data_IF_502760750185
#
_entry.id   IF_502760750185
#
_cell.length_a   1.000
_cell.length_b   1.000
_cell.length_c   1.000
_cell.angle_alpha   90.00
_cell.angle_beta   90.00
_cell.angle_gamma   90.00
#
_symmetry.space_group_name_H-M   'P 1'
#
loop_
_entity.id
_entity.type
_entity.pdbx_description
1 polymer ?
#
# COMPACT_ATOMS: atom_id res chain seq x y z
N UNK A 1 -12.50 -9.42 -10.31
CA UNK A 1 -11.12 -9.56 -10.11
C UNK A 1 -10.35 -9.54 -11.32
N UNK A 2 -11.05 -8.21 -12.44
CA UNK A 2 -10.23 -7.96 -13.47
C UNK A 2 -10.17 -6.93 -14.20
N UNK A 3 -10.69 -5.63 -13.01
CA UNK A 3 -10.45 -3.84 -13.33
C UNK A 3 -9.62 -3.41 -12.52
N UNK A 4 -8.87 -3.77 -11.85
CA UNK A 4 -7.90 -2.74 -11.63
C UNK A 4 -6.16 -2.79 -11.92
N UNK A 5 -6.48 -3.45 -12.87
CA UNK A 5 -5.09 -3.95 -13.76
C UNK A 5 -4.84 -3.36 -15.45
N UNK A 6 -5.75 -2.19 -14.99
CA UNK A 6 -5.10 -1.16 -16.61
C UNK A 6 -4.26 0.10 -16.49
N UNK A 7 -3.64 0.02 -15.35
CA UNK A 7 -3.00 1.45 -15.26
C UNK A 7 -1.24 0.81 -15.76
N UNK A 8 -0.67 1.64 -16.65
CA UNK A 8 0.42 1.01 -17.47
C UNK A 8 0.91 0.11 -18.59
N UNK A 9 0.05 0.40 -19.61
CA UNK A 9 0.30 0.37 -21.03
C UNK A 9 1.97 0.98 -21.01
N UNK A 10 2.58 0.98 -20.48
CA UNK A 10 4.03 1.87 -21.02
C UNK A 10 4.17 1.45 -22.61
N UNK A 11 3.42 1.82 -23.39
CA UNK A 11 3.11 2.19 -24.86
C UNK A 11 3.66 3.49 -25.01
N UNK A 12 4.82 3.87 -24.45
CA UNK A 12 5.90 4.73 -25.21
C UNK A 12 7.43 4.83 -24.67
N UNK A 13 7.86 4.33 -25.27
CA UNK A 13 8.53 5.33 -26.57
C UNK A 13 10.39 4.13 -26.81
N UNK A 14 9.66 3.79 -28.43
CA UNK A 14 10.87 3.22 -29.16
C UNK A 14 11.10 3.91 -30.19
N UNK A 15 10.43 4.94 -30.56
CA UNK A 15 10.52 5.92 -31.63
C UNK A 15 10.65 7.37 -31.51
N UNK A 16 10.92 7.53 -30.18
CA UNK A 16 10.78 9.35 -30.05
C UNK A 16 11.85 9.87 -29.12
N UNK A 17 12.91 8.68 -28.42
CA UNK A 17 14.06 8.79 -27.57
C UNK A 17 15.44 7.94 -28.04
N UNK A 18 16.00 8.29 -28.83
CA UNK A 18 17.22 8.01 -29.11
C UNK A 18 18.39 7.76 -27.93
N UNK A 19 18.71 6.94 -28.13
CA UNK A 19 20.00 6.03 -27.18
C UNK A 19 20.94 6.65 -26.21
N UNK A 20 21.34 7.60 -27.19
CA UNK A 20 22.29 8.93 -26.33
C UNK A 20 21.23 10.17 -25.73
N UNK A 21 20.00 10.02 -25.37
CA UNK A 21 19.28 10.36 -24.31
C UNK A 21 19.93 9.50 -23.08
N UNK A 22 19.14 8.51 -22.89
CA UNK A 22 19.60 7.44 -21.79
C UNK A 22 20.81 7.88 -21.27
N UNK A 23 21.51 7.33 -22.34
CA UNK A 23 23.19 7.40 -21.88
C UNK A 23 23.76 8.71 -21.15
N UNK A 24 22.61 10.21 -21.63
CA UNK A 24 23.02 11.61 -21.39
C UNK A 24 22.59 11.73 -20.06
N UNK A 25 20.97 10.42 -19.29
CA UNK A 25 20.80 10.93 -18.61
C UNK A 25 21.44 10.22 -17.50
N UNK A 26 22.68 9.00 -18.05
CA UNK A 26 23.52 8.26 -17.04
C UNK A 26 22.45 7.29 -16.78
N UNK A 27 21.51 6.72 -17.24
CA UNK A 27 21.29 5.52 -17.53
C UNK A 27 21.42 4.74 -18.29
N UNK A 28 22.34 3.29 -17.59
CA UNK A 28 22.77 2.45 -18.75
C UNK A 28 21.27 1.81 -19.25
N UNK A 29 21.69 1.49 -20.63
CA UNK A 29 20.35 0.72 -21.19
C UNK A 29 20.47 -0.27 -21.09
N UNK A 30 21.31 -0.61 -21.09
CA UNK A 30 21.65 -2.45 -20.57
C UNK A 30 21.20 -2.73 -19.37
N UNK A 31 20.76 -1.69 -18.24
CA UNK A 31 20.64 -2.30 -17.15
C UNK A 31 19.19 -1.84 -17.02
N UNK A 32 18.30 -1.44 -17.83
CA UNK A 32 16.86 -0.77 -18.43
C UNK A 32 16.17 -1.75 -19.02
N UNK A 33 15.53 -2.73 -18.23
CA UNK A 33 14.47 -3.30 -18.74
C UNK A 33 13.45 -2.71 -19.53
N UNK A 34 12.89 -3.29 -20.17
CA UNK A 34 11.40 -2.66 -20.37
C UNK A 34 10.76 -3.18 -19.62
N UNK A 35 9.65 -3.04 -18.72
CA UNK A 35 9.13 -3.30 -17.96
C UNK A 35 7.57 -4.30 -18.59
N UNK A 36 7.95 -5.46 -18.65
CA UNK A 36 7.06 -6.36 -18.89
C UNK A 36 5.58 -6.77 -18.15
N UNK A 37 4.40 -7.15 -18.62
CA UNK A 37 3.39 -6.82 -18.08
C UNK A 37 3.43 -7.98 -16.90
N UNK A 38 4.06 -9.69 -17.79
CA UNK A 38 4.79 -10.53 -16.27
C UNK A 38 5.50 -9.95 -15.54
N UNK A 39 6.59 -9.11 -15.71
CA UNK A 39 7.30 -8.57 -14.78
C UNK A 39 7.01 -7.99 -13.58
N UNK A 40 5.65 -7.46 -13.87
CA UNK A 40 5.26 -5.96 -13.23
C UNK A 40 4.27 -7.18 -12.25
N UNK A 41 3.24 -8.05 -12.58
CA UNK A 41 2.79 -8.81 -12.38
C UNK A 41 3.76 -9.72 -11.09
N UNK A 42 4.34 -10.01 -11.63
CA UNK A 42 5.25 -11.38 -10.44
C UNK A 42 6.10 -10.20 -9.01
N UNK A 43 6.14 -8.98 -9.87
CA UNK A 43 6.74 -8.07 -8.93
C UNK A 43 5.49 -7.51 -8.19
N UNK A 44 4.51 -7.36 -7.94
CA UNK A 44 2.81 -7.36 -7.50
C UNK A 44 2.77 -8.27 -6.71
N UNK A 45 3.16 -9.41 -6.93
CA UNK A 45 2.23 -10.33 -6.46
C UNK A 45 1.78 -10.69 -4.93
N UNK A 46 0.87 -10.00 -4.76
CA UNK A 46 0.02 -10.17 -3.56
C UNK A 46 -0.12 -8.46 -3.12
N UNK A 47 -0.51 -8.23 -1.53
CA UNK A 47 -1.38 -6.94 -1.37
C UNK A 47 -0.16 -5.96 -1.34
N UNK A 48 -0.73 -5.04 -1.77
CA UNK A 48 0.42 -3.90 -2.59
C UNK A 48 0.01 -2.15 -1.61
N UNK A 49 0.48 -2.02 -0.79
CA UNK A 49 0.42 -0.17 -0.60
C UNK A 49 1.18 0.73 -1.30
N UNK A 50 0.70 1.62 -1.70
CA UNK A 50 1.08 2.84 -2.50
C UNK A 50 1.49 3.84 -2.21
N UNK A 51 2.90 4.56 -1.58
CA UNK A 51 3.04 5.88 -1.83
C UNK A 51 3.16 6.54 -2.62
N UNK A 52 2.65 7.92 -2.83
CA UNK A 52 2.57 8.92 -3.98
C UNK A 52 3.18 10.05 -3.24
N UNK A 53 3.83 10.71 -3.95
CA UNK A 53 3.76 12.32 -4.07
C UNK A 53 4.24 13.16 -4.91
N UNK A 54 4.08 14.50 -5.69
CA UNK A 54 3.83 15.12 -6.79
C UNK A 54 4.78 16.69 -6.02
N UNK A 55 5.89 16.94 -7.00
CA UNK A 55 6.12 18.31 -7.16
C UNK A 55 5.80 19.12 -8.39
N UNK A 56 5.44 20.19 -8.53
CA UNK A 56 4.86 21.09 -9.06
C UNK A 56 6.61 21.64 -9.58
N UNK A 57 6.87 21.30 -11.01
CA UNK A 57 8.06 22.61 -12.38
C UNK A 57 7.23 23.60 -12.07
N UNK A 58 8.51 24.37 -11.58
CA UNK A 58 8.24 26.17 -12.05
C UNK A 58 8.51 26.10 -13.29
N UNK A 59 7.36 26.41 -14.07
CA UNK A 59 7.11 26.62 -15.49
C UNK A 59 6.94 28.00 -15.85
N UNK A 60 7.32 29.08 -15.15
CA UNK A 60 7.81 30.39 -15.11
C UNK A 60 8.46 31.06 -14.62
N UNK A 61 9.28 32.80 -14.45
CA UNK A 61 9.78 33.07 -14.10
C UNK A 61 9.08 33.89 -12.97
N UNK A 62 7.88 34.68 -13.02
CA UNK A 62 6.72 35.03 -12.70
C UNK A 62 6.43 34.27 -11.52
N UNK A 63 6.30 32.95 -11.37
CA UNK A 63 5.63 32.16 -10.58
C UNK A 63 6.91 32.10 -9.72
N UNK A 64 8.30 32.45 -9.52
CA UNK A 64 9.14 32.17 -8.76
C UNK A 64 9.32 33.30 -7.30
N UNK A 65 8.64 34.73 -7.74
CA UNK A 65 8.67 35.60 -6.89
C UNK A 65 7.53 35.58 -5.45
N UNK A 66 6.47 34.93 -6.41
CA UNK A 66 5.77 34.47 -5.12
C UNK A 66 6.20 32.94 -4.36
N UNK A 67 6.91 32.44 -4.56
CA UNK A 67 7.53 30.75 -4.02
C UNK A 67 8.65 31.42 -2.89
N UNK A 68 9.36 32.30 -3.75
CA UNK A 68 10.56 32.54 -3.14
C UNK A 68 10.58 33.65 -1.22
N UNK A 69 9.17 33.93 -1.30
CA UNK A 69 8.77 34.20 0.24
C UNK A 69 8.50 33.04 1.15
N UNK A 70 8.73 31.91 0.41
CA UNK A 70 8.39 31.07 2.11
C UNK A 70 9.83 29.90 1.94
N UNK A 71 10.81 29.99 1.00
CA UNK A 71 12.06 29.42 0.85
C UNK A 71 13.02 29.40 1.23
N UNK A 72 13.95 29.96 2.17
CA UNK A 72 15.47 30.61 2.12
C UNK A 72 16.26 29.39 1.99
N UNK A 73 16.18 28.40 0.89
CA UNK A 73 17.44 27.93 0.46
C UNK A 73 16.53 27.53 -0.94
N UNK A 74 17.42 28.32 -1.31
CA UNK A 74 16.36 28.18 -3.40
C UNK A 74 17.96 27.31 -3.69
N UNK A 75 17.78 26.21 -4.47
CA UNK A 75 18.07 25.67 -5.86
C UNK A 75 17.30 25.64 -6.41
N UNK A 76 16.99 26.10 -7.73
CA UNK A 76 15.75 26.09 -8.26
C UNK A 76 15.24 24.54 -9.22
N UNK A 77 15.97 23.39 -8.10
CA UNK A 77 15.71 22.04 -9.16
C UNK A 77 14.89 21.24 -7.98
N UNK A 78 14.32 19.86 -8.54
CA UNK A 78 13.98 19.29 -8.14
C UNK A 78 14.38 18.69 -6.56
N UNK A 79 13.51 18.48 -5.31
CA UNK A 79 14.27 17.96 -4.14
C UNK A 79 13.73 16.50 -4.34
N UNK A 80 14.93 15.69 -4.48
CA UNK A 80 14.23 14.47 -4.70
C UNK A 80 14.03 13.53 -3.09
N UNK A 81 15.09 14.82 -1.96
CA UNK A 81 14.67 13.65 -0.95
C UNK A 81 13.35 14.08 -0.26
N UNK A 82 13.16 15.25 -0.59
CA UNK A 82 11.74 16.15 0.07
C UNK A 82 10.95 15.02 -0.69
N UNK A 83 10.36 14.97 -1.83
CA UNK A 83 9.63 14.17 -2.81
C UNK A 83 9.80 13.06 -2.25
N UNK A 84 10.77 12.47 -1.91
CA UNK A 84 10.67 10.88 -1.29
C UNK A 84 10.43 10.64 -0.34
N UNK A 85 10.71 11.61 0.91
CA UNK A 85 9.93 11.89 2.34
C UNK A 85 8.47 11.79 2.01
N UNK A 86 8.26 12.79 1.27
CA UNK A 86 6.77 13.02 1.34
C UNK A 86 5.32 11.85 0.80
N UNK A 87 6.06 11.12 -0.22
CA UNK A 87 5.65 10.18 -0.78
C UNK A 87 5.67 8.63 0.29
N UNK A 88 6.63 8.66 1.43
CA UNK A 88 6.65 7.55 2.37
C UNK A 88 5.97 8.44 3.94
N UNK A 89 5.40 9.41 3.61
CA UNK A 89 5.01 9.61 5.31
C UNK A 89 3.40 9.56 5.37
N UNK A 90 3.10 9.54 6.46
CA UNK A 90 1.67 9.87 6.78
C UNK A 90 0.78 10.08 5.69
N UNK A 91 -0.53 9.86 5.88
CA UNK A 91 -1.72 10.31 4.45
C UNK A 91 -1.53 11.49 4.73
N UNK A 92 -1.44 12.77 3.63
CA UNK A 92 -1.91 13.88 3.59
C UNK A 92 -2.18 14.53 2.70
N UNK A 93 -2.78 16.01 3.01
CA UNK A 93 -3.31 16.77 1.68
C UNK A 93 -2.36 17.75 1.34
N UNK A 94 -1.68 17.52 -0.06
CA UNK A 94 -1.00 18.44 -0.52
C UNK A 94 -1.85 19.80 -0.87
N UNK A 95 -1.46 20.89 -0.28
CA UNK A 95 -2.14 22.19 -0.72
C UNK A 95 -1.84 22.73 -2.50
N UNK A 96 -0.86 22.20 -2.15
CA UNK A 96 -0.20 23.33 -3.40
C UNK A 96 -0.33 22.26 -4.91
N UNK A 97 -0.24 20.78 -5.12
CA UNK A 97 -0.71 20.09 -6.23
C UNK A 97 -2.04 19.73 -5.67
N UNK A 98 -2.68 19.93 -4.96
CA UNK A 98 -4.34 19.50 -4.67
C UNK A 98 -4.21 17.99 -4.32
N UNK A 99 -3.10 16.90 -4.28
CA UNK A 99 -3.16 15.46 -3.80
C UNK A 99 -3.16 15.04 -2.89
N UNK A 100 -3.34 13.80 -2.41
CA UNK A 100 -3.04 13.07 -1.48
C UNK A 100 -2.11 12.39 -1.23
N UNK A 101 -0.91 12.68 -0.15
CA UNK A 101 0.71 11.94 -0.91
C UNK A 101 0.50 11.14 0.37
N UNK A 102 2.19 11.00 0.72
CA UNK A 102 2.24 9.62 1.36
C UNK A 102 1.66 8.05 1.34
N UNK A 103 1.73 7.49 2.45
CA UNK A 103 1.38 6.18 2.52
C UNK A 103 -0.41 6.13 2.30
N UNK A 104 -0.78 4.98 1.64
CA UNK A 104 -2.24 4.91 0.95
C UNK A 104 -2.36 4.08 2.34
N UNK A 105 -2.20 3.67 3.71
CA UNK A 105 -2.23 2.80 4.59
C UNK A 105 -1.78 3.47 5.94
N UNK A 106 -2.75 3.97 6.79
CA UNK A 106 -2.28 4.41 8.14
C UNK A 106 -2.02 3.47 9.20
N UNK A 107 -0.65 3.28 9.52
CA UNK A 107 0.00 1.98 10.23
C UNK A 107 -0.96 1.93 11.87
N UNK A 108 -0.99 0.61 12.33
CA UNK A 108 -1.47 0.63 13.60
C UNK A 108 -1.11 1.21 14.88
N UNK A 109 0.34 1.64 14.66
CA UNK A 109 1.51 2.30 15.61
C UNK A 109 1.78 3.55 15.32
N UNK A 110 0.72 3.98 14.73
CA UNK A 110 0.89 5.79 13.66
C UNK A 110 1.72 6.61 14.85
N UNK A 111 2.04 6.73 15.87
CA UNK A 111 2.79 7.18 16.98
C UNK A 111 3.96 6.74 16.91
N UNK A 112 4.70 5.68 16.51
CA UNK A 112 5.79 5.35 16.23
C UNK A 112 6.36 5.64 14.79
N UNK A 113 5.67 5.33 14.34
CA UNK A 113 5.88 5.62 13.01
C UNK A 113 6.06 7.10 12.45
N UNK A 114 5.69 7.96 12.98
CA UNK A 114 5.79 9.42 13.05
C UNK A 114 6.68 9.90 13.78
N UNK A 115 6.99 9.54 14.86
CA UNK A 115 8.57 9.57 15.51
C UNK A 115 9.34 9.23 14.62
N UNK A 116 9.65 8.13 13.71
CA UNK A 116 10.34 7.75 12.89
C UNK A 116 10.81 8.33 12.07
N UNK A 117 9.64 8.85 11.56
CA UNK A 117 9.44 9.87 10.21
C UNK A 117 10.30 11.56 10.73
N UNK A 118 9.80 11.70 11.80
CA UNK A 118 10.43 13.03 12.42
C UNK A 118 12.03 12.92 12.99
N UNK A 119 12.32 11.84 13.35
CA UNK A 119 13.68 11.52 13.63
C UNK A 119 14.64 10.93 11.94
N UNK A 120 13.87 10.72 11.15
CA UNK A 120 14.45 10.33 9.23
C UNK A 120 15.07 12.01 8.80
N UNK A 121 14.17 13.08 9.04
CA UNK A 121 14.21 13.70 8.69
C UNK A 121 15.08 14.93 9.66
N UNK A 122 15.18 15.18 10.28
CA UNK A 122 15.94 15.85 11.45
C UNK A 122 17.44 14.83 11.31
N UNK A 123 17.38 13.66 10.76
CA UNK A 123 18.72 12.98 10.65
C UNK A 123 19.37 13.17 9.27
N UNK A 124 19.42 13.91 8.46
CA UNK A 124 19.23 14.27 7.17
C UNK A 124 18.91 12.93 6.19
N UNK A 125 17.83 12.18 6.09
CA UNK A 125 17.35 11.23 6.04
C UNK A 125 17.89 10.05 5.80
N UNK A 126 17.92 9.25 7.32
CA UNK A 126 18.60 8.17 7.91
C UNK A 126 17.97 7.54 8.13
N UNK A 127 17.72 6.30 7.43
CA UNK A 127 16.85 5.44 7.76
C UNK A 127 17.03 4.44 8.12
N UNK A 128 17.71 4.77 9.46
CA UNK A 128 17.85 3.77 10.75
C UNK A 128 17.34 3.18 11.82
N UNK A 129 16.13 4.08 11.83
CA UNK A 129 15.09 4.17 13.07
C UNK A 129 13.89 3.70 11.97
N UNK A 130 13.86 3.89 10.73
CA UNK A 130 12.66 3.72 9.45
C UNK A 130 12.78 2.40 9.05
N UNK A 131 13.80 1.67 8.71
CA UNK A 131 13.81 0.41 7.78
C UNK A 131 13.51 -0.37 8.80
N UNK A 132 13.53 -0.69 10.16
CA UNK A 132 13.29 -1.58 11.42
C UNK A 132 11.59 -2.21 11.69
N UNK A 133 11.33 -0.48 11.30
CA UNK A 133 9.32 -0.65 11.05
C UNK A 133 9.57 -2.30 9.87
N UNK A 134 8.12 -2.65 10.87
CA UNK A 134 7.85 -3.38 10.26
C UNK A 134 7.51 -3.57 8.58
N UNK A 135 6.64 -2.24 8.32
CA UNK A 135 6.40 -2.32 6.87
C UNK A 135 7.51 -1.70 5.91
N UNK A 136 8.74 -1.59 6.13
CA UNK A 136 10.31 -1.60 5.16
C UNK A 136 10.68 -2.52 5.26
N UNK A 137 10.55 -3.04 6.64
CA UNK A 137 11.53 -4.70 6.65
C UNK A 137 11.23 -5.40 6.05
N UNK A 138 9.72 -6.02 5.46
CA UNK A 138 9.14 -7.25 5.61
C UNK A 138 8.73 -7.48 3.87
N UNK A 139 8.79 -6.37 3.32
CA UNK A 139 8.66 -6.11 2.16
C UNK A 139 9.01 -7.00 0.96
N UNK A 140 8.57 -7.80 0.31
CA UNK A 140 9.30 -8.71 -0.97
C UNK A 140 9.24 -7.77 -2.08
N UNK A 141 8.79 -7.00 -2.01
CA UNK A 141 8.91 -6.06 -3.81
C UNK A 141 8.65 -4.69 -3.83
N UNK A 142 9.68 -4.51 -4.29
CA UNK A 142 9.17 -2.66 -4.15
C UNK A 142 9.29 -1.68 -6.13
N UNK A 143 8.29 -1.48 -6.62
CA UNK A 143 8.34 -0.77 -7.78
C UNK A 143 7.95 0.44 -7.45
N UNK A 144 9.11 1.25 -7.70
CA UNK A 144 8.88 2.49 -8.31
C UNK A 144 9.15 2.84 -9.34
N UNK A 145 7.94 3.79 -9.61
CA UNK A 145 7.69 4.88 -10.51
C UNK A 145 8.03 6.23 -10.60
N UNK A 146 8.61 6.84 -11.41
CA UNK A 146 8.97 8.16 -11.34
C UNK A 146 8.46 8.56 -12.78
N UNK A 147 6.96 9.89 -12.68
CA UNK A 147 6.79 10.26 -14.12
C UNK A 147 7.07 11.90 -14.11
N UNK A 148 7.50 11.85 -15.47
CA UNK A 148 7.81 13.61 -15.94
C UNK A 148 7.22 14.45 -16.76
N UNK A 149 7.13 15.50 -16.78
CA UNK A 149 6.55 16.22 -18.07
C UNK A 149 7.30 15.77 -19.09
N UNK A 150 7.20 15.87 -20.32
CA UNK A 150 7.31 16.32 -21.43
C UNK A 150 9.09 16.35 -21.83
N UNK A 151 8.89 17.56 -21.43
CA UNK A 151 10.55 19.07 -21.45
C UNK A 151 11.34 18.62 -20.51
N UNK A 152 10.83 17.91 -19.08
CA UNK A 152 11.87 18.03 -18.36
C UNK A 152 12.71 16.82 -18.41
N UNK A 153 13.85 17.64 -17.77
CA UNK A 153 14.96 16.23 -17.79
C UNK A 153 15.70 15.96 -16.41
N UNK A 154 15.08 14.27 -15.83
CA UNK A 154 15.76 14.18 -14.41
C UNK A 154 17.06 14.22 -14.31
N UNK A 155 17.65 14.77 -13.16
CA UNK A 155 19.48 14.65 -13.64
C UNK A 155 19.68 13.20 -12.84
N UNK A 156 20.99 12.66 -13.47
CA UNK A 156 21.66 11.31 -12.94
C UNK A 156 21.41 11.29 -11.26
N UNK A 157 22.03 11.89 -10.95
CA UNK A 157 22.19 12.48 -9.36
C UNK A 157 20.89 12.50 -8.64
N UNK A 158 19.97 13.59 -9.20
CA UNK A 158 18.33 12.63 -8.67
C UNK A 158 18.23 11.09 -8.50
N UNK A 159 18.22 10.52 -9.44
CA UNK A 159 17.81 9.14 -9.89
C UNK A 159 18.49 8.29 -9.23
N UNK A 160 20.02 8.53 -8.88
CA UNK A 160 20.76 7.92 -7.98
C UNK A 160 20.52 8.42 -6.18
N UNK A 161 19.95 9.58 -5.92
CA UNK A 161 19.77 9.90 -4.74
C UNK A 161 18.22 8.74 -4.58
N UNK A 162 17.10 8.71 -5.34
CA UNK A 162 16.31 7.68 -5.14
C UNK A 162 16.81 6.77 -5.30
N UNK A 163 17.34 5.97 -5.96
CA UNK A 163 17.92 4.74 -5.79
C UNK A 163 18.42 4.58 -4.56
N UNK A 164 19.48 5.15 -3.71
CA UNK A 164 20.00 5.14 -2.57
C UNK A 164 19.07 5.08 -1.22
N UNK A 165 17.90 6.11 -1.54
CA UNK A 165 16.86 6.02 -0.58
C UNK A 165 15.97 4.67 -0.44
N UNK A 166 15.65 4.13 -1.93
CA UNK A 166 14.92 2.65 -2.04
C UNK A 166 15.93 1.66 -1.70
N UNK A 167 17.06 1.65 -1.83
CA UNK A 167 17.90 0.53 -1.11
C UNK A 167 18.14 0.34 0.36
N UNK A 168 17.86 1.99 1.22
CA UNK A 168 18.70 1.85 2.11
C UNK A 168 17.24 1.54 3.02
N UNK A 169 15.93 2.11 2.78
CA UNK A 169 14.68 1.88 3.34
C UNK A 169 14.24 0.82 2.96
N UNK A 170 14.38 -0.04 2.34
CA UNK A 170 14.13 -1.32 2.02
C UNK A 170 15.39 -2.45 1.83
N UNK A 171 16.00 -3.09 3.10
CA UNK A 171 17.42 -3.70 2.88
C UNK A 171 17.40 -5.26 2.72
N UNK A 172 15.94 -6.04 3.24
CA UNK A 172 15.48 -7.11 2.42
C UNK A 172 15.33 -7.57 1.55
N UNK A 173 14.44 -6.40 0.85
CA UNK A 173 13.64 -6.30 -0.70
C UNK A 173 14.32 -7.35 -1.46
N UNK A 174 14.74 -8.01 -2.11
CA UNK A 174 15.13 -8.91 -3.24
C UNK A 174 14.82 -8.58 -5.28
N UNK A 175 13.68 -7.67 -5.00
CA UNK A 175 13.14 -7.29 -6.07
C UNK A 175 13.11 -5.84 -5.84
N UNK A 176 13.88 -4.72 -6.59
CA UNK A 176 13.35 -3.49 -6.59
C UNK A 176 13.64 -3.03 -8.43
N UNK A 177 12.33 -2.56 -8.81
CA UNK A 177 12.06 -1.91 -10.13
C UNK A 177 12.20 -0.67 -10.26
N UNK A 178 12.40 0.08 -11.25
CA UNK A 178 12.13 1.74 -11.36
C UNK A 178 11.53 1.91 -12.53
N UNK A 179 10.94 2.37 -12.81
CA UNK A 179 10.11 3.01 -14.02
C UNK A 179 10.14 4.39 -14.45
N UNK A 180 10.45 4.61 -15.17
CA UNK A 180 10.67 5.92 -16.21
C UNK A 180 9.73 6.69 -17.00
N UNK A 181 8.35 7.49 -16.28
CA UNK A 181 7.52 7.67 -17.37
C UNK A 181 7.48 9.30 -18.27
N UNK A 182 7.50 9.57 -19.78
CA UNK A 182 7.86 10.78 -19.49
C UNK A 182 6.61 11.07 -20.34
N UNK A 183 5.70 12.24 -19.94
CA UNK A 183 5.23 12.85 -20.78
C UNK A 183 3.63 12.59 -20.15
N UNK A 184 3.50 11.70 -19.33
CA UNK A 184 2.07 11.34 -18.31
C UNK A 184 1.43 12.31 -17.81
N UNK A 185 2.12 13.21 -17.08
CA UNK A 185 2.02 14.32 -15.84
C UNK A 185 2.44 15.45 -16.35
N UNK A 186 1.91 16.74 -16.53
CA UNK A 186 2.05 17.87 -16.13
C UNK A 186 3.30 18.29 -15.14
N UNK A 187 3.47 17.42 -13.76
CA UNK A 187 4.20 17.58 -12.73
C UNK A 187 4.84 16.15 -13.03
N UNK A 188 5.88 16.59 -11.48
CA UNK A 188 6.93 15.18 -11.33
C UNK A 188 6.11 14.53 -10.52
N UNK A 189 5.64 13.20 -10.35
CA UNK A 189 5.54 12.24 -9.53
C UNK A 189 5.86 11.04 -8.80
N UNK A 190 6.12 10.55 -8.07
CA UNK A 190 6.89 9.55 -7.53
C UNK A 190 5.74 8.70 -7.18
N UNK A 191 5.46 7.41 -7.85
CA UNK A 191 4.59 6.37 -7.46
C UNK A 191 5.62 5.10 -6.79
N UNK A 192 5.12 4.70 -5.14
CA UNK A 192 6.32 3.77 -5.02
C UNK A 192 5.23 2.67 -4.25
N UNK A 193 5.38 1.60 -5.07
CA UNK A 193 4.57 0.37 -4.96
C UNK A 193 5.15 -0.68 -4.04
N UNK A 194 4.70 -0.87 -3.13
CA UNK A 194 5.25 -1.63 -1.92
C UNK A 194 4.06 -3.04 -1.42
N UNK A 195 5.05 -4.38 -1.86
CA UNK A 195 4.50 -5.39 -1.78
C UNK A 195 4.59 -5.88 -0.75
N UNK A 196 3.72 -6.97 -0.62
CA UNK A 196 3.18 -6.98 1.26
C UNK A 196 3.50 -6.44 2.33
N UNK A 197 2.69 -5.43 1.84
CA UNK A 197 2.52 -4.40 3.44
C UNK A 197 1.72 -4.36 3.96
N UNK A 198 0.29 -4.74 3.62
CA UNK A 198 -0.62 -4.39 4.95
C UNK A 198 -1.13 -5.52 5.33
N UNK A 199 -0.66 -5.80 6.46
CA UNK A 199 -1.22 -6.77 7.23
C UNK A 199 -1.63 -6.18 8.79
N UNK A 200 -1.85 -4.91 8.77
CA UNK A 200 -1.73 -4.40 10.10
C UNK A 200 -1.82 -2.52 10.01
N UNK A 201 -3.19 -2.23 8.42
CA UNK A 201 -3.48 -0.81 8.82
C UNK A 201 -4.65 -0.84 9.42
N UNK A 202 -4.44 -0.15 10.37
CA UNK A 202 -6.35 0.47 10.79
C UNK A 202 -7.00 0.73 9.71
N UNK A 203 -6.84 1.61 8.74
CA UNK A 203 -7.50 2.05 7.63
C UNK A 203 -8.14 0.84 6.84
N UNK A 204 -6.99 -0.44 6.40
CA UNK A 204 -7.47 -1.52 5.58
C UNK A 204 -8.75 -1.96 6.76
N UNK A 205 -8.18 -2.16 7.50
CA UNK A 205 -9.28 -3.34 8.73
C UNK A 205 -10.22 -2.39 9.09
N UNK A 206 -10.25 -1.10 8.87
CA UNK A 206 -11.28 0.09 9.15
C UNK A 206 -12.45 -0.25 8.00
N UNK A 207 -11.76 -0.06 6.53
CA UNK A 207 -12.91 0.01 5.49
C UNK A 207 -13.14 -1.79 5.25
N UNK A 208 -12.82 -2.75 5.57
CA UNK A 208 -12.97 -4.01 5.57
C UNK A 208 -14.47 -3.79 6.67
N UNK A 209 -14.25 -3.64 7.82
CA UNK A 209 -14.92 -3.66 9.02
C UNK A 209 -16.33 -2.64 8.41
N UNK A 210 -16.35 -1.21 8.09
CA UNK A 210 -16.86 -0.52 7.35
C UNK A 210 -17.93 -0.95 6.06
N UNK A 211 -17.21 -1.63 5.50
CA UNK A 211 -17.84 -2.72 4.16
C UNK A 211 -18.78 -3.50 5.11
N UNK A 212 -18.24 -4.53 5.84
CA UNK A 212 -19.02 -5.50 6.87
C UNK A 212 -20.26 -4.69 6.98
N UNK A 213 -20.26 -3.77 8.26
CA UNK A 213 -21.27 -3.44 8.84
C UNK A 213 -22.13 -2.73 7.82
N UNK A 214 -22.19 -2.39 6.49
CA UNK A 214 -22.63 -1.47 5.58
C UNK A 214 -23.54 -2.45 4.90
N UNK A 215 -22.83 -3.72 4.45
CA UNK A 215 -23.63 -4.63 3.74
C UNK A 215 -23.99 -6.38 4.27
N UNK A 216 -23.55 -6.49 5.16
CA UNK A 216 -23.87 -7.41 5.59
C UNK A 216 -25.12 -7.42 7.36
N UNK A 217 -24.08 -6.15 8.04
CA UNK A 217 -24.66 -6.46 9.32
C UNK A 217 -26.33 -6.40 9.15
N UNK A 218 -27.00 -7.30 10.71
CA UNK A 218 -28.29 -6.94 10.87
C UNK A 218 -28.42 -5.34 11.69
N UNK A 219 -29.33 -4.94 11.26
CA UNK A 219 -29.40 -3.58 11.46
C UNK A 219 -29.23 -2.61 13.02
N UNK A 220 -29.29 -4.00 14.03
CA UNK A 220 -28.62 -3.09 15.31
C UNK A 220 -27.32 -2.96 15.49
N UNK A 221 -26.65 -4.09 14.75
CA UNK A 221 -25.07 -3.94 15.24
C UNK A 221 -24.35 -3.23 13.69
N UNK A 222 -25.10 -2.34 12.74
CA UNK A 222 -25.10 -1.52 11.58
C UNK A 222 -24.44 -0.26 12.40
N UNK A 223 -25.25 0.09 13.45
CA UNK A 223 -25.31 1.68 13.62
C UNK A 223 -24.54 1.99 15.49
N UNK A 224 -23.95 0.94 15.81
CA UNK A 224 -23.65 0.69 17.22
C UNK A 224 -22.27 0.23 16.42
N UNK A 225 -21.19 0.12 17.89
CA UNK A 225 -19.38 -0.45 17.99
C UNK A 225 -19.80 -1.76 18.02
N UNK A 226 -20.33 -2.83 18.58
CA UNK A 226 -20.63 -3.99 18.93
C UNK A 226 -19.97 -5.06 17.82
N UNK A 227 -20.44 -4.21 15.92
CA UNK A 227 -19.61 -5.61 15.35
C UNK A 227 -17.78 -4.90 15.42
N UNK A 228 -17.88 -3.85 15.14
CA UNK A 228 -16.14 -3.60 15.52
C UNK A 228 -15.52 -3.50 16.36
N UNK A 229 -15.82 -4.22 17.93
CA UNK A 229 -14.98 -4.25 18.81
C UNK A 229 -15.56 -6.16 18.65
N UNK A 230 -16.66 -6.55 18.06
CA UNK A 230 -16.17 -8.12 17.82
C UNK A 230 -15.31 -8.38 16.79
N UNK A 231 -14.95 -7.38 15.64
CA UNK A 231 -14.19 -7.90 14.72
C UNK A 231 -12.33 -7.71 15.06
N UNK A 232 -12.47 -6.58 15.97
CA UNK A 232 -11.14 -6.89 17.14
C UNK A 232 -11.14 -8.61 17.66
N UNK A 233 -12.13 -8.95 18.30
CA UNK A 233 -12.01 -10.25 19.41
C UNK A 233 -12.02 -11.19 18.45
N UNK A 234 -12.27 -11.00 17.40
CA UNK A 234 -12.39 -12.30 16.26
C UNK A 234 -11.27 -12.68 15.27
N UNK A 235 -10.37 -11.37 15.78
CA UNK A 235 -8.87 -11.25 15.05
C UNK A 235 -7.80 -11.65 16.22
N UNK A 236 -7.98 -11.36 17.60
CA UNK A 236 -6.89 -11.29 18.30
C UNK A 236 -7.18 -12.82 19.43
N UNK A 237 -8.76 -13.23 19.55
CA UNK A 237 -8.67 -14.62 20.32
C UNK A 237 -7.93 -15.68 19.88
N UNK A 238 -8.30 -16.45 21.13
CA UNK A 238 -7.43 -17.76 20.61
C UNK A 238 -8.04 -18.85 19.67
N UNK A 239 -9.61 -18.27 20.27
CA UNK A 239 -10.80 -19.08 19.58
C UNK A 239 -11.73 -18.26 18.33
N UNK A 240 -12.13 -18.80 17.53
CA UNK A 240 -12.83 -18.09 16.64
C UNK A 240 -14.46 -18.27 16.57
N UNK A 241 -15.54 -17.63 17.43
CA UNK A 241 -16.61 -17.76 17.70
C UNK A 241 -17.62 -17.19 16.05
N UNK A 242 -17.69 -18.30 15.24
CA UNK A 242 -18.51 -18.18 14.03
C UNK A 242 -19.63 -17.95 14.26
N UNK A 243 -20.23 -18.67 15.29
CA UNK A 243 -21.77 -18.63 15.88
C UNK A 243 -22.27 -16.99 16.51
N UNK A 244 -21.15 -16.46 16.93
CA UNK A 244 -21.23 -14.81 17.27
C UNK A 244 -21.16 -13.76 16.52
N UNK A 245 -20.15 -14.50 14.95
CA UNK A 245 -20.60 -13.25 13.88
C UNK A 245 -21.60 -14.01 12.90
N UNK A 246 -22.20 -15.50 12.91
CA UNK A 246 -23.47 -15.28 12.19
C UNK A 246 -24.18 -14.86 12.80
N UNK A 247 -24.68 -14.81 14.51
CA UNK A 247 -26.15 -13.70 14.70
C UNK A 247 -25.95 -12.28 14.25
N UNK A 248 -24.80 -11.66 14.13
CA UNK A 248 -24.83 -10.12 13.99
C UNK A 248 -25.01 -9.56 12.37
N UNK A 249 -24.52 -10.77 11.69
CA UNK A 249 -24.71 -10.58 9.70
C UNK A 249 -25.69 -11.30 9.45
N UNK A 250 -26.16 -10.68 8.30
CA UNK A 250 -26.93 -11.67 7.19
C UNK A 250 -26.15 -12.69 6.35
N UNK A 251 -26.75 -13.56 5.90
CA UNK A 251 -26.24 -14.68 4.91
C UNK A 251 -25.52 -14.25 3.65
N UNK A 252 -25.78 -13.32 2.89
CA UNK A 252 -25.67 -12.19 1.92
C UNK A 252 -25.34 -11.02 1.91
N UNK A 253 -24.65 -10.17 1.33
CA UNK A 253 -24.31 -8.75 0.85
C UNK A 253 -25.25 -7.90 0.57
N UNK A 254 -26.08 -6.96 0.98
CA UNK A 254 -26.71 -5.93 0.59
C UNK A 254 -26.40 -4.78 0.08
N UNK A 255 -26.02 -4.54 -1.24
CA UNK A 255 -25.37 -3.44 -1.89
C UNK A 255 -26.26 -2.35 -1.82
N UNK A 256 -28.00 -2.31 -1.41
CA UNK A 256 -28.72 -1.67 -1.84
C UNK A 256 -27.98 -0.03 -0.80
N UNK A 257 -27.61 -0.17 0.19
CA UNK A 257 -27.16 0.66 0.73
C UNK A 257 -25.81 1.44 0.63
N UNK A 258 -24.96 0.61 -0.59
CA UNK A 258 -24.04 1.38 -0.87
C UNK A 258 -24.43 2.50 -2.22
N UNK A 259 -25.15 1.86 -2.50
CA UNK A 259 -25.97 2.25 -4.39
C UNK A 259 -27.04 3.40 -4.33
N UNK A 260 -27.52 3.54 -2.73
CA UNK A 260 -28.25 4.41 -2.33
C UNK A 260 -29.66 4.18 -3.30
N UNK A 261 -29.88 2.99 -3.10
CA UNK A 261 -31.45 2.50 -3.88
C UNK A 261 -31.63 1.10 -3.56
N UNK A 262 -33.08 0.74 -3.88
CA UNK A 262 -33.19 -0.21 -3.68
C UNK A 262 -33.39 -1.52 -4.50
N UNK A 263 -32.06 -2.32 -4.34
CA UNK A 263 -31.38 -3.67 -4.73
C UNK A 263 -32.65 -4.47 -4.89
N UNK A 264 -33.97 -5.04 -4.46
CA UNK A 264 -34.55 -5.58 -5.37
C UNK A 264 -35.45 -5.02 -6.42
N UNK A 265 -35.60 -4.02 -6.42
CA UNK A 265 -35.75 -3.12 -8.09
C UNK A 265 -35.17 -2.57 -8.90
N UNK A 266 -33.98 -2.54 -8.85
CA UNK A 266 -32.04 -2.41 -9.53
C UNK A 266 -31.93 -3.99 -10.08
N UNK A 267 -31.87 -4.92 -9.57
CA UNK A 267 -31.50 -6.56 -10.01
C UNK A 267 -32.04 -6.86 -10.88
N UNK A 268 -33.63 -6.91 -11.12
CA UNK A 268 -34.29 -7.38 -12.18
C UNK A 268 -33.86 -6.38 -13.72
N UNK A 269 -34.22 -4.70 -13.34
CA UNK A 269 -33.21 -4.38 -14.21
C UNK A 269 -31.84 -4.32 -15.04
N UNK A 270 -30.66 -4.44 -14.41
CA UNK A 270 -29.79 -4.99 -14.67
C UNK A 270 -29.52 -6.20 -15.31
N UNK A 271 -30.11 -7.50 -14.56
CA UNK A 271 -30.13 -8.76 -15.21
C UNK A 271 -31.14 -8.76 -16.71
N UNK A 272 -32.09 -8.12 -16.88
CA UNK A 272 -32.96 -8.01 -17.87
C UNK A 272 -31.95 -7.55 -19.06
N UNK A 273 -30.91 -6.49 -18.79
CA UNK A 273 -30.25 -6.38 -20.32
C UNK A 273 -28.89 -7.83 -20.37
N UNK A 274 -28.49 -7.87 -19.60
CA UNK A 274 -27.37 -9.08 -19.72
C UNK A 274 -28.82 -10.46 -20.24
N UNK A 275 -29.48 -11.06 -19.85
CA UNK A 275 -30.82 -12.13 -20.52
C UNK A 275 -31.24 -11.72 -21.93
N UNK A 276 -31.19 -10.14 -22.55
CA UNK A 276 -31.03 -10.02 -23.82
C UNK A 276 -29.73 -10.17 -24.37
N UNK A 277 -28.67 -9.52 -24.27
CA UNK A 277 -27.69 -10.22 -24.70
C UNK A 277 -27.26 -11.57 -24.78
N UNK A 278 -27.33 -12.35 -23.65
CA UNK A 278 -26.84 -13.81 -23.77
C UNK A 278 -27.94 -14.96 -24.41
N UNK A 279 -27.42 -15.89 -25.52
CA UNK A 279 -28.40 -16.14 -26.21
C UNK A 279 -28.53 -17.67 -25.70
N UNK A 280 -27.59 -18.17 -24.64
CA UNK A 280 -27.44 -19.30 -24.41
C UNK A 280 -28.34 -19.46 -22.65
N UNK A 281 -29.44 -19.85 -22.77
CA UNK A 281 -29.62 -19.66 -20.79
C UNK A 281 -29.21 -20.20 -20.19
N UNK A 282 -27.78 -21.48 -20.13
CA UNK A 282 -27.32 -21.95 -19.26
C UNK A 282 -26.19 -21.15 -19.13
N UNK A 283 -25.69 -20.25 -19.55
CA UNK A 283 -24.62 -19.36 -19.38
C UNK A 283 -25.27 -18.05 -18.67
N UNK A 284 -25.96 -18.17 -18.56
CA UNK A 284 -26.53 -16.92 -17.62
C UNK A 284 -26.20 -17.21 -16.00
N UNK A 285 -25.32 -16.01 -15.36
CA UNK A 285 -25.65 -16.19 -13.78
C UNK A 285 -26.02 -15.10 -13.26
N UNK A 286 -26.97 -15.47 -12.63
CA UNK A 286 -27.53 -14.28 -11.82
C UNK A 286 -26.38 -13.73 -10.91
N UNK A 287 -26.70 -12.09 -10.86
CA UNK A 287 -26.15 -11.45 -9.81
C UNK A 287 -25.88 -12.01 -8.20
N UNK A 288 -27.21 -12.68 -7.92
CA UNK A 288 -26.93 -13.17 -6.35
C UNK A 288 -26.48 -14.61 -6.68
N UNK A 289 -25.91 -15.31 -7.40
CA UNK A 289 -25.10 -16.39 -7.62
C UNK A 289 -23.87 -16.03 -7.36
N UNK A 290 -23.62 -14.69 -7.27
CA UNK A 290 -22.01 -14.42 -7.22
C UNK A 290 -21.72 -13.33 -5.81
N UNK A 291 -22.81 -12.90 -5.12
CA UNK A 291 -22.84 -12.15 -4.57
C UNK A 291 -22.06 -12.75 -3.23
N UNK A 292 -21.22 -11.73 -2.59
CA UNK A 292 -20.26 -12.34 -0.83
C UNK A 292 -21.19 -12.66 0.01
N UNK A 293 -21.14 -13.77 0.08
CA UNK A 293 -22.07 -14.29 1.68
C UNK A 293 -21.00 -14.27 2.72
N UNK A 294 -21.55 -14.53 4.06
CA UNK A 294 -20.60 -14.66 5.26
C UNK A 294 -19.62 -15.16 5.30
N UNK A 295 -19.74 -16.42 4.71
CA UNK A 295 -18.56 -17.52 4.44
C UNK A 295 -17.28 -16.31 4.00
N UNK A 296 -17.25 -15.86 2.70
CA UNK A 296 -16.53 -14.54 2.70
C UNK A 296 -15.85 -14.10 3.46
N UNK A 297 -16.87 -13.36 5.01
CA UNK A 297 -16.52 -12.68 5.55
C UNK A 297 -15.98 -13.34 6.96
N UNK A 298 -15.99 -14.66 7.14
CA UNK A 298 -15.22 -15.67 7.95
C UNK A 298 -14.01 -15.94 7.24
N UNK A 299 -13.67 -16.17 6.10
CA UNK A 299 -12.54 -16.51 5.40
C UNK A 299 -11.37 -15.36 5.70
N UNK A 300 -12.49 -14.01 5.51
CA UNK A 300 -11.23 -12.67 5.77
C UNK A 300 -11.23 -12.77 6.68
N UNK A 301 -11.89 -13.22 7.81
CA UNK A 301 -11.38 -12.87 9.55
C UNK A 301 -10.58 -13.77 9.72
N UNK A 302 -10.51 -15.20 9.01
CA UNK A 302 -9.48 -15.99 9.12
C UNK A 302 -8.06 -15.79 8.63
N UNK A 303 -8.04 -14.99 7.47
CA UNK A 303 -6.77 -14.73 6.79
C UNK A 303 -6.48 -13.36 7.62
N UNK A 304 -6.83 -12.50 8.02
CA UNK A 304 -6.43 -12.05 9.29
C UNK A 304 -6.22 -12.60 10.65
N UNK A 305 -6.75 -13.24 11.52
CA UNK A 305 -6.06 -14.35 12.11
C UNK A 305 -4.70 -14.71 11.93
N UNK A 306 -4.11 -15.58 11.02
CA UNK A 306 -3.47 -16.12 10.64
C UNK A 306 -2.36 -15.08 10.68
N UNK A 307 -2.69 -13.92 9.63
CA UNK A 307 -1.84 -12.90 10.31
C UNK A 307 -1.43 -12.32 11.10
N UNK A 308 -2.05 -12.09 12.09
CA UNK A 308 -2.07 -11.76 13.38
C UNK A 308 -1.01 -12.31 13.70
N UNK A 309 -1.88 -13.82 14.25
CA UNK A 309 -0.80 -14.26 14.97
C UNK A 309 0.43 -15.19 14.14
N UNK A 310 0.86 -14.69 13.27
CA UNK A 310 2.67 -15.22 12.21
C UNK A 310 2.88 -13.54 12.66
N UNK A 311 2.53 -12.89 12.32
CA UNK A 311 3.43 -11.46 12.63
C UNK A 311 3.57 -10.77 13.91
N UNK A 312 2.42 -10.38 14.97
CA UNK A 312 2.45 -9.75 16.14
C UNK A 312 2.78 -11.08 17.29
N UNK A 313 2.35 -12.13 17.20
CA UNK A 313 2.56 -13.21 18.06
C UNK A 313 3.80 -13.81 17.78
N UNK A 314 5.09 -13.35 18.42
CA UNK A 314 6.78 -13.62 18.39
C UNK A 314 6.31 -15.13 17.81
N UNK A 315 7.10 -15.66 16.82
CA UNK A 315 7.45 -16.97 16.09
C UNK A 315 8.05 -17.41 17.43
N UNK A 316 7.94 -18.14 18.34
CA UNK A 316 8.67 -19.11 18.69
C UNK A 316 9.95 -20.48 18.01
N UNK A 317 10.69 -19.68 17.49
CA UNK A 317 11.70 -21.18 17.12
C UNK A 317 11.58 -22.18 17.53
N UNK A 318 10.83 -23.46 16.87
CA UNK A 318 10.82 -24.49 17.32
C UNK A 318 11.98 -24.99 16.83
N UNK A 319 12.92 -25.18 17.94
CA UNK A 319 13.88 -25.94 17.13
C UNK A 319 13.92 -28.01 17.46
N UNK A 320 14.40 -28.81 17.48
CA UNK A 320 14.29 -29.90 17.26
C UNK A 320 15.56 -29.65 18.89
N UNK A 321 16.45 -29.24 19.11
CA UNK A 321 17.12 -29.09 19.95
C UNK A 321 16.89 -28.38 21.25
N UNK A 322 15.88 -29.15 22.18
CA UNK A 322 15.47 -28.69 22.90
C UNK A 322 16.78 -28.02 24.44
N UNK A 323 17.33 -27.15 24.09
CA UNK A 323 17.55 -25.99 25.25
C UNK A 323 17.11 -25.87 25.79
N UNK A 324 16.50 -26.72 27.02
CA UNK A 324 15.83 -26.02 27.95
C UNK A 324 16.74 -25.18 29.13
N UNK A 325 15.78 -24.18 29.12
CA UNK A 325 15.71 -22.93 30.31
C UNK A 325 16.77 -23.90 31.83
N UNK A 326 18.14 -23.86 31.54
CA UNK A 326 18.69 -24.25 33.01
C UNK A 326 19.81 -23.76 32.43
N UNK A 327 19.64 -22.49 33.16
CA UNK A 327 20.90 -21.81 33.40
C UNK A 327 20.94 -20.35 34.23
N UNK A 328 19.56 -19.85 35.14
CA UNK A 328 19.92 -18.88 35.83
C UNK A 328 19.07 -19.13 37.27
N UNK A 329 20.16 -19.45 37.72
CA UNK A 329 20.01 -19.46 39.17
C UNK A 329 21.01 -19.98 39.85
N UNK A 330 22.32 -18.86 39.98
CA UNK A 330 22.93 -18.67 41.44
C UNK A 330 23.73 -19.93 42.17
N UNK A 331 25.19 -19.67 41.95
CA UNK A 331 25.72 -20.03 43.36
C UNK A 331 26.96 -18.80 44.05
N UNK A 332 26.50 -18.97 45.21
CA UNK A 332 27.12 -18.03 45.99
C UNK A 332 29.01 -18.77 45.93
N UNK A 333 29.93 -17.10 46.26
CA UNK A 333 31.40 -17.52 46.03
C UNK A 333 31.33 -18.51 47.39
N UNK A 334 32.94 -19.49 47.77
CA UNK A 334 33.38 -19.39 49.24
C UNK A 334 34.80 -18.71 49.77
N UNK A 335 34.43 -18.00 50.51
CA UNK A 335 35.72 -18.22 51.38
C UNK A 335 36.26 -19.14 51.33
N UNK A 336 37.80 -19.55 51.27
CA UNK A 336 38.60 -20.12 52.26
C UNK A 336 40.07 -19.47 52.27
N UNK A 337 40.07 -19.25 53.41
CA UNK A 337 41.69 -18.29 54.07
C UNK A 337 42.96 -18.10 52.90
#
# INVERSE_FOLDING_TARGET
SQQIFNILTAQAVTTDYDENYFRRAGIDIGETIRLDANDLFMSLAGPVAVAYAESVIPSTPAAVDKLKLFDKSSNSGLNIDDLFFRSIDLPHFNKVTQAIEGISLLPIESGRYREALASYVKSGYDPKDLKDLHFFKNCSSVVSIISLPKDYKLSYMDLNRLKSHLNTLFPNTTLKRYALVIGASANISLTTLIVKSPCLSDDFLTLIVSFIKRCFAKDDYRFNDSLDKAMLDFIRDDHFDEERLDSMLHEFENPAKILDTNWYAIKPMYEKKYRELIRNKDKFVSINDIRLSRDSVKKSIHYLREIYRHKISKTKVISLNNLSDKGAKTEPGPDKN
#
